data_IF_565250076621
#
_entry.id   IF_565250076621
#
_cell.length_a   1.000
_cell.length_b   1.000
_cell.length_c   1.000
_cell.angle_alpha   90.00
_cell.angle_beta   90.00
_cell.angle_gamma   90.00
#
_symmetry.space_group_name_H-M   'P 1'
#
loop_
_entity.id
_entity.type
_entity.pdbx_description
1 polymer ?
#
# COMPACT_ATOMS: atom_id res chain seq x y z
N UNK A 1 -21.37 -0.92 -20.68
CA UNK A 1 -20.16 0.02 -19.61
C UNK A 1 -20.52 -1.41 -18.09
N UNK A 2 -21.89 -2.12 -17.50
CA UNK A 2 -21.99 -2.46 -16.37
C UNK A 2 -21.48 -3.89 -16.44
N UNK A 3 -21.31 -4.78 -17.54
CA UNK A 3 -20.34 -5.88 -17.24
C UNK A 3 -19.24 -5.83 -17.00
N UNK A 4 -17.83 -4.85 -17.12
CA UNK A 4 -16.98 -5.02 -16.64
C UNK A 4 -16.43 -4.33 -15.31
N UNK A 5 -17.47 -3.45 -14.83
CA UNK A 5 -17.38 -3.32 -13.49
C UNK A 5 -17.70 -4.51 -12.50
N UNK A 6 -18.56 -5.12 -12.77
CA UNK A 6 -19.02 -6.33 -12.13
C UNK A 6 -17.62 -7.20 -12.39
N UNK A 7 -16.60 -7.30 -12.72
CA UNK A 7 -15.39 -8.09 -13.48
C UNK A 7 -14.48 -7.86 -12.29
N UNK A 8 -14.36 -6.42 -11.88
CA UNK A 8 -13.45 -5.53 -11.41
C UNK A 8 -13.62 -5.96 -10.04
N UNK A 9 -14.82 -5.57 -9.79
CA UNK A 9 -15.55 -5.75 -8.30
C UNK A 9 -15.61 -7.32 -7.36
N UNK A 10 -15.26 -8.59 -8.50
CA UNK A 10 -15.56 -9.62 -8.24
C UNK A 10 -13.97 -9.84 -8.07
N UNK A 11 -13.14 -9.06 -8.51
CA UNK A 11 -11.52 -9.69 -8.77
C UNK A 11 -11.40 -8.53 -7.61
N UNK A 12 -11.27 -7.46 -6.86
CA UNK A 12 -11.21 -7.13 -5.66
C UNK A 12 -11.82 -8.08 -4.62
N UNK A 13 -12.80 -8.38 -4.47
CA UNK A 13 -13.67 -9.76 -3.28
C UNK A 13 -12.60 -10.70 -3.39
N UNK A 14 -12.17 -11.25 -4.13
CA UNK A 14 -11.56 -12.12 -3.96
C UNK A 14 -9.93 -11.93 -3.71
N UNK A 15 -9.43 -10.82 -3.94
CA UNK A 15 -8.18 -10.81 -3.54
C UNK A 15 -8.34 -10.05 -1.79
N UNK A 16 -9.19 -9.54 -1.67
CA UNK A 16 -9.49 -9.26 -0.38
C UNK A 16 -9.74 -10.62 0.59
N UNK A 17 -10.93 -11.63 0.09
CA UNK A 17 -10.86 -12.99 0.67
C UNK A 17 -9.42 -13.86 0.99
N UNK A 18 -8.42 -13.98 -0.63
CA UNK A 18 -7.17 -14.45 -0.09
C UNK A 18 -6.02 -13.46 0.71
N UNK A 19 -6.38 -12.14 0.66
CA UNK A 19 -5.29 -11.11 1.81
C UNK A 19 -6.21 -11.95 3.30
N UNK A 20 -7.28 -11.81 3.46
CA UNK A 20 -7.70 -12.58 5.03
C UNK A 20 -7.37 -13.65 5.42
N UNK A 21 -7.19 -14.53 4.16
CA UNK A 21 -7.04 -16.51 4.34
C UNK A 21 -5.62 -16.27 4.97
N UNK A 22 -4.62 -15.73 3.76
CA UNK A 22 -3.32 -15.31 4.57
C UNK A 22 -2.97 -14.55 5.55
N UNK A 23 -3.68 -13.96 6.10
CA UNK A 23 -3.57 -13.08 7.25
C UNK A 23 -3.79 -14.10 8.81
N UNK A 24 -5.27 -14.57 8.37
CA UNK A 24 -5.61 -15.82 9.73
C UNK A 24 -4.23 -17.03 9.63
N UNK A 25 -3.61 -17.53 8.44
CA UNK A 25 -2.85 -18.29 8.61
C UNK A 25 -1.61 -18.06 9.31
N UNK A 26 -0.83 -16.46 8.97
CA UNK A 26 -0.37 -15.89 9.78
C UNK A 26 -0.59 -16.09 11.46
N UNK A 27 -1.56 -15.08 11.43
CA UNK A 27 -1.93 -15.17 12.76
C UNK A 27 -1.89 -16.47 13.68
N UNK A 28 -2.13 -17.81 13.54
CA UNK A 28 -2.15 -18.70 13.61
C UNK A 28 -0.35 -18.86 13.85
N UNK A 29 0.30 -18.57 13.24
CA UNK A 29 1.64 -19.24 12.92
C UNK A 29 2.68 -18.05 14.65
N UNK A 30 2.44 -16.72 14.76
CA UNK A 30 2.10 -15.83 15.50
C UNK A 30 2.32 -15.64 16.80
N UNK A 31 0.70 -16.18 17.01
CA UNK A 31 0.63 -16.56 18.58
C UNK A 31 1.58 -17.08 19.08
N UNK A 32 1.70 -16.25 20.82
CA UNK A 32 2.66 -16.39 21.59
C UNK A 32 4.14 -16.43 21.33
N UNK A 33 4.45 -15.55 20.17
CA UNK A 33 5.36 -15.34 19.17
C UNK A 33 5.76 -13.92 18.99
N UNK A 34 4.44 -13.07 19.56
CA UNK A 34 4.13 -11.70 18.85
C UNK A 34 5.23 -10.79 19.04
N UNK A 35 5.86 -10.64 19.88
CA UNK A 35 6.81 -9.54 20.58
C UNK A 35 7.69 -9.81 19.48
N UNK A 36 8.56 -10.22 19.18
CA UNK A 36 9.47 -10.28 17.36
C UNK A 36 8.67 -9.50 16.40
N UNK A 37 7.53 -9.76 16.24
CA UNK A 37 6.53 -9.16 15.17
C UNK A 37 6.25 -7.67 15.43
N UNK A 38 5.91 -7.18 17.01
CA UNK A 38 5.62 -5.75 17.10
C UNK A 38 6.99 -5.51 17.58
N UNK A 39 8.25 -5.69 17.34
CA UNK A 39 9.61 -4.81 17.34
C UNK A 39 9.92 -5.22 16.08
N UNK A 40 10.00 -5.73 15.13
CA UNK A 40 9.88 -5.44 13.69
C UNK A 40 8.59 -4.10 13.15
N UNK A 41 7.57 -4.44 13.40
CA UNK A 41 6.94 -3.30 13.09
C UNK A 41 6.89 -1.81 13.94
N UNK A 42 7.62 -2.08 15.27
CA UNK A 42 8.47 -0.66 15.85
C UNK A 42 9.51 -0.27 15.09
N UNK A 43 9.99 -0.89 15.10
CA UNK A 43 11.61 -0.37 13.90
C UNK A 43 11.05 0.11 12.69
N UNK A 44 10.19 -0.50 12.19
CA UNK A 44 9.80 0.01 10.63
C UNK A 44 8.93 1.28 10.47
N UNK A 45 8.02 1.44 11.46
CA UNK A 45 7.32 2.46 11.37
C UNK A 45 8.02 3.46 12.36
N UNK A 46 9.24 3.31 13.30
CA UNK A 46 10.11 4.33 13.41
C UNK A 46 10.80 4.85 12.48
N UNK A 47 11.49 4.29 11.71
CA UNK A 47 12.20 4.54 10.45
C UNK A 47 11.04 5.17 8.99
N UNK A 48 10.30 5.04 8.87
CA UNK A 48 9.14 6.00 8.22
C UNK A 48 8.83 7.07 9.19
N UNK A 49 8.70 7.24 9.92
CA UNK A 49 8.83 8.33 11.19
C UNK A 49 9.72 9.12 11.15
N UNK A 50 11.41 8.57 11.06
CA UNK A 50 12.22 9.84 11.16
C UNK A 50 12.76 9.47 9.87
N UNK A 51 12.61 9.71 8.72
CA UNK A 51 12.54 9.73 7.09
C UNK A 51 11.85 11.19 7.20
N UNK A 52 10.28 10.98 7.60
CA UNK A 52 9.57 12.22 7.53
C UNK A 52 10.24 13.20 8.42
N UNK A 53 10.23 13.08 9.38
CA UNK A 53 10.76 14.15 10.67
C UNK A 53 12.13 14.38 10.02
N UNK A 54 13.05 13.97 8.59
CA UNK A 54 14.23 14.31 8.58
C UNK A 54 14.06 15.72 7.00
N UNK A 55 12.53 15.37 6.95
CA UNK A 55 12.18 16.32 5.23
C UNK A 55 11.60 17.55 6.21
N UNK A 56 10.79 17.22 7.18
CA UNK A 56 9.77 18.07 7.93
C UNK A 56 9.38 17.83 9.01
N UNK A 57 9.21 18.49 10.16
CA UNK A 57 8.83 17.98 11.57
C UNK A 57 7.29 17.73 11.48
N UNK A 58 7.19 16.42 12.56
CA UNK A 58 6.11 16.16 12.57
C UNK A 58 5.60 17.38 14.09
N UNK A 59 4.09 17.57 14.41
CA UNK A 59 3.79 18.05 15.53
C UNK A 59 3.63 17.00 16.83
N UNK A 60 3.94 16.55 17.85
CA UNK A 60 3.34 16.44 18.74
C UNK A 60 2.00 16.12 18.91
N UNK A 61 1.28 16.53 19.03
CA UNK A 61 -0.63 16.70 18.65
C UNK A 61 -0.95 16.55 17.61
N UNK A 62 0.07 15.88 16.27
CA UNK A 62 -0.44 15.70 15.16
C UNK A 62 -1.49 14.88 14.86
N UNK A 63 -2.45 15.16 13.92
CA UNK A 63 -3.52 14.10 13.72
C UNK A 63 -3.39 13.19 12.49
N UNK A 64 -3.02 11.71 12.59
CA UNK A 64 -2.11 11.22 11.73
C UNK A 64 -3.41 10.33 11.04
N UNK A 65 -3.59 9.67 10.29
CA UNK A 65 -4.30 9.07 9.38
C UNK A 65 -3.52 7.81 8.21
N UNK A 66 -3.68 6.62 8.46
CA UNK A 66 -2.97 5.51 7.79
C UNK A 66 -4.25 5.53 6.63
N UNK A 67 -3.97 4.78 5.17
CA UNK A 67 -5.02 4.63 4.30
C UNK A 67 -3.99 3.15 4.00
N UNK A 68 -5.10 2.42 4.58
CA UNK A 68 -4.87 0.62 3.57
C UNK A 68 -3.70 -0.07 5.41
N UNK A 69 -3.91 0.50 6.44
CA UNK A 69 -3.18 0.41 8.07
C UNK A 69 -3.36 -1.14 7.57
N UNK A 70 -4.12 -2.34 7.16
CA UNK A 70 -3.55 -3.27 7.24
C UNK A 70 -3.72 -4.51 8.32
N UNK A 71 -3.11 -5.15 8.59
CA UNK A 71 -2.92 -6.12 9.77
C UNK A 71 -1.87 -5.41 10.66
N UNK A 72 -0.79 -5.06 10.09
CA UNK A 72 0.26 -4.21 10.72
C UNK A 72 0.58 -3.11 10.23
N UNK A 73 -0.03 -2.14 10.19
CA UNK A 73 0.53 -1.03 10.11
C UNK A 73 1.02 0.07 10.71
N UNK A 74 1.60 0.90 10.24
CA UNK A 74 2.50 2.14 10.65
C UNK A 74 1.76 2.78 11.99
N UNK A 75 0.63 2.95 11.70
CA UNK A 75 -0.21 3.62 12.69
C UNK A 75 -0.47 3.38 14.05
N UNK A 76 0.03 1.76 13.85
CA UNK A 76 0.28 1.28 15.62
C UNK A 76 0.91 1.67 16.35
N UNK A 77 2.26 2.02 16.18
CA UNK A 77 3.78 2.64 16.41
C UNK A 77 4.21 3.73 16.12
N UNK A 78 3.55 4.38 15.28
CA UNK A 78 4.02 6.33 14.52
C UNK A 78 4.20 6.78 15.54
N UNK A 79 3.40 6.74 16.73
CA UNK A 79 3.45 7.71 17.56
C UNK A 79 3.18 9.03 17.86
N UNK A 80 1.49 9.22 17.41
CA UNK A 80 0.87 10.44 17.07
C UNK A 80 0.19 11.30 18.29
N UNK A 81 -0.45 12.02 18.55
CA UNK A 81 -1.56 12.59 18.86
C UNK A 81 -2.74 11.57 19.07
N UNK A 82 -3.62 11.77 17.54
CA UNK A 82 -3.77 11.00 17.19
C UNK A 82 -4.20 9.81 16.27
N UNK A 83 -4.45 9.09 15.89
CA UNK A 83 -3.77 7.93 15.20
C UNK A 83 -5.35 7.45 14.74
N UNK A 84 -5.21 7.20 13.45
CA UNK A 84 -6.85 6.26 12.47
C UNK A 84 -5.76 5.92 12.00
N UNK A 85 -6.20 4.64 11.52
CA UNK A 85 -6.21 3.62 10.51
C UNK A 85 -7.49 3.44 9.74
N UNK A 86 -7.13 2.83 8.56
CA UNK A 86 -8.77 2.93 7.58
C UNK A 86 -7.82 1.15 6.68
N UNK A 87 -8.96 0.20 6.61
CA UNK A 87 -8.21 -0.84 5.58
C UNK A 87 -9.86 -1.28 5.68
N UNK A 88 -10.66 -2.14 4.38
CA UNK A 88 -11.61 -2.95 4.36
C UNK A 88 -11.70 -3.79 4.81
N UNK A 89 -10.50 -4.49 5.44
CA UNK A 89 -10.48 -5.88 6.70
C UNK A 89 -10.22 -5.26 7.84
N UNK A 90 -10.06 -3.84 8.56
CA UNK A 90 -9.60 -3.47 9.91
C UNK A 90 -10.63 -4.60 11.04
N UNK A 91 -12.22 -4.80 10.99
CA UNK A 91 -13.00 -5.15 11.54
C UNK A 91 -11.81 -6.84 12.24
N UNK A 92 -12.05 -7.32 10.81
CA UNK A 92 -11.13 -8.81 10.88
C UNK A 92 -9.89 -8.77 11.32
N UNK A 93 -8.77 -8.07 11.69
CA UNK A 93 -7.66 -7.67 11.83
C UNK A 93 -7.61 -7.45 13.21
N UNK A 94 -8.78 -6.57 13.80
CA UNK A 94 -8.86 -6.28 15.17
C UNK A 94 -8.69 -7.80 16.02
N UNK A 95 -9.87 -8.69 15.70
CA UNK A 95 -9.70 -10.17 16.34
C UNK A 95 -9.04 -11.01 15.85
N UNK A 96 -7.73 -10.53 15.06
CA UNK A 96 -6.91 -11.55 15.13
C UNK A 96 -5.34 -11.20 15.74
N UNK A 97 -5.95 -9.78 15.67
CA UNK A 97 -4.17 -9.28 15.99
C UNK A 97 -4.54 -8.74 17.05
N UNK A 98 -5.24 -8.56 18.57
CA UNK A 98 -5.65 -7.69 19.55
C UNK A 98 -4.01 -6.91 20.02
N UNK A 99 -3.30 -7.82 20.16
CA UNK A 99 -2.08 -7.37 20.93
C UNK A 99 -1.31 -6.27 20.26
N UNK A 100 -1.60 -5.73 18.77
CA UNK A 100 -1.39 -4.04 18.62
C UNK A 100 -2.05 -3.17 17.85
N UNK A 101 -3.71 -3.74 17.32
CA UNK A 101 -4.84 -3.40 16.83
C UNK A 101 -5.29 -2.60 17.68
N UNK A 102 -5.27 -2.93 18.76
CA UNK A 102 -5.87 -1.71 20.03
C UNK A 102 -5.46 -0.64 20.41
N UNK A 103 -4.28 -0.85 19.65
CA UNK A 103 -3.20 0.95 19.72
C UNK A 103 -3.78 2.13 19.30
N UNK A 104 -4.36 1.71 17.90
CA UNK A 104 -5.15 3.00 17.27
C UNK A 104 -6.87 2.72 16.73
N UNK A 105 -7.49 3.52 16.51
CA UNK A 105 -8.69 3.36 15.83
C UNK A 105 -8.78 3.06 14.56
N UNK A 106 -9.58 2.09 14.16
CA UNK A 106 -9.05 1.33 12.58
C UNK A 106 -10.89 1.44 12.37
N UNK A 107 -11.31 1.74 11.07
CA UNK A 107 -12.62 1.94 10.35
C UNK A 107 -12.51 1.10 9.04
N UNK A 108 -13.61 -0.08 9.10
CA UNK A 108 -13.03 -0.91 7.67
C UNK A 108 -14.13 -0.20 6.63
N UNK A 109 -13.03 0.58 6.17
CA UNK A 109 -13.54 1.44 4.51
C UNK A 109 -12.04 1.16 3.77
N UNK A 110 -12.48 1.39 2.28
CA UNK A 110 -11.34 1.85 1.56
C UNK A 110 -10.93 2.78 1.36
N UNK A 111 -9.75 3.23 0.52
CA UNK A 111 -9.06 4.62 0.55
C UNK A 111 -9.53 5.21 -0.73
N UNK A 112 -10.51 4.91 -1.30
CA UNK A 112 -11.38 5.46 -2.72
C UNK A 112 -12.19 5.85 -1.96
N UNK A 113 -12.97 6.29 -0.71
CA UNK A 113 -14.03 7.08 -0.09
C UNK A 113 -13.59 7.31 1.45
N UNK A 114 -12.88 8.24 2.07
CA UNK A 114 -12.71 8.20 3.55
C UNK A 114 -14.35 8.72 3.58
N UNK A 115 -14.11 8.48 5.24
CA UNK A 115 -15.57 8.68 5.98
C UNK A 115 -14.99 10.01 6.87
N UNK A 116 -13.62 11.01 6.17
CA UNK A 116 -13.44 12.41 7.10
C UNK A 116 -13.70 13.51 6.44
N UNK A 117 -13.96 14.86 6.68
CA UNK A 117 -14.08 16.08 6.40
C UNK A 117 -12.86 16.51 5.94
N UNK A 118 -13.10 17.55 4.69
CA UNK A 118 -11.53 18.15 4.21
C UNK A 118 -10.98 18.85 5.17
N UNK A 119 -9.28 18.76 5.04
CA UNK A 119 -8.16 19.49 6.02
C UNK A 119 -8.44 18.78 7.14
N UNK A 120 -8.88 17.41 7.50
CA UNK A 120 -8.52 16.69 8.66
C UNK A 120 -7.33 16.24 9.16
N UNK A 121 -6.24 15.86 8.59
CA UNK A 121 -5.33 15.54 8.86
C UNK A 121 -3.93 16.10 8.78
N UNK A 122 -2.71 16.10 9.64
CA UNK A 122 -1.78 16.54 9.71
C UNK A 122 -1.00 16.03 8.94
N UNK A 123 -1.06 14.47 9.08
CA UNK A 123 -0.57 13.34 8.17
C UNK A 123 -1.19 12.41 7.75
N UNK A 124 -0.95 11.94 6.43
CA UNK A 124 -1.41 11.08 5.96
C UNK A 124 -0.21 9.93 5.28
N UNK A 125 -0.24 8.72 5.75
CA UNK A 125 0.44 7.46 5.22
C UNK A 125 -0.17 6.84 3.92
N UNK A 126 0.47 6.36 3.63
CA UNK A 126 -0.14 5.56 2.45
C UNK A 126 0.97 4.44 1.85
N UNK A 127 1.35 3.21 3.12
CA UNK A 127 2.37 2.46 2.56
C UNK A 127 2.14 0.79 2.10
N UNK A 128 2.45 0.57 0.62
CA UNK A 128 1.82 -0.14 -0.67
C UNK A 128 0.58 -0.71 -0.56
N UNK A 129 -0.59 0.27 -0.66
CA UNK A 129 -1.84 -0.06 -0.97
C UNK A 129 -2.31 0.21 -2.35
N UNK A 130 -2.34 1.31 -3.02
CA UNK A 130 -2.69 1.94 -4.18
C UNK A 130 -2.80 0.47 -5.78
N UNK A 131 -1.50 -0.62 -5.19
CA UNK A 131 -1.45 -1.41 -6.10
C UNK A 131 -2.28 -2.39 -6.02
N UNK A 132 -3.16 -2.40 -4.57
CA UNK A 132 -4.17 -3.46 -4.25
C UNK A 132 -6.22 -2.62 -4.31
N UNK A 133 -6.23 -1.49 -4.86
CA UNK A 133 -6.60 -0.59 -4.95
C UNK A 133 -7.63 -0.51 -6.25
N UNK A 134 -9.19 -0.50 -6.47
CA UNK A 134 -9.78 -0.82 -7.72
C UNK A 134 -9.39 0.68 -8.27
N UNK A 135 -8.83 1.80 -7.74
CA UNK A 135 -8.66 2.93 -8.49
C UNK A 135 -7.61 3.63 -7.50
N UNK A 136 -6.53 3.73 -7.71
CA UNK A 136 -5.22 3.71 -7.52
C UNK A 136 -5.34 5.50 -7.09
N UNK A 137 -5.25 6.23 -8.01
CA UNK A 137 -5.49 7.76 -8.41
C UNK A 137 -7.18 8.35 -7.27
N UNK A 138 -7.89 7.76 -7.14
CA UNK A 138 -9.06 8.13 -6.54
C UNK A 138 -8.41 8.34 -4.89
N UNK A 139 -7.79 7.26 -4.62
CA UNK A 139 -7.15 7.32 -2.77
C UNK A 139 -5.97 8.34 -2.67
N UNK A 140 -5.45 8.72 -4.14
CA UNK A 140 -4.62 9.93 -3.78
C UNK A 140 -5.76 11.05 -3.85
N UNK A 141 -6.47 10.85 -4.41
CA UNK A 141 -8.02 12.52 -4.67
C UNK A 141 -8.45 12.80 -3.25
N UNK A 142 -8.80 11.55 -2.69
CA UNK A 142 -9.19 11.70 -1.01
C UNK A 142 -8.47 11.85 -0.44
N UNK A 143 -6.72 11.43 -0.39
CA UNK A 143 -5.90 11.84 0.80
C UNK A 143 -5.31 12.96 0.34
N UNK A 144 -5.59 13.53 -0.70
CA UNK A 144 -4.83 14.96 -0.96
C UNK A 144 -6.15 15.78 -0.23
N UNK A 145 -7.65 15.62 -0.07
CA UNK A 145 -8.69 16.11 0.06
C UNK A 145 -8.47 16.25 1.33
N UNK A 146 -8.65 14.71 2.29
CA UNK A 146 -8.35 15.37 3.99
C UNK A 146 -6.93 15.49 4.48
N UNK A 147 -5.93 15.82 3.87
CA UNK A 147 -5.02 16.55 4.03
C UNK A 147 -5.28 18.00 4.40
N UNK A 148 -4.81 18.60 5.73
CA UNK A 148 -4.44 19.97 5.97
C UNK A 148 -3.76 20.52 4.79
N UNK A 149 -4.10 21.86 4.51
CA UNK A 149 -3.11 22.57 3.71
C UNK A 149 -1.52 22.72 4.82
N UNK A 150 -0.52 22.73 3.78
CA UNK A 150 0.89 22.19 4.71
C UNK A 150 0.65 21.06 5.21
N UNK A 151 -0.46 20.10 5.38
CA UNK A 151 -0.02 18.73 5.55
C UNK A 151 1.17 17.74 4.90
N UNK A 152 1.42 16.74 5.80
CA UNK A 152 2.26 15.57 4.93
C UNK A 152 1.87 14.44 4.45
N UNK A 153 2.00 14.14 3.50
CA UNK A 153 1.45 12.37 3.06
C UNK A 153 2.84 11.50 2.97
N UNK A 154 3.41 10.58 3.39
CA UNK A 154 3.95 9.77 2.96
C UNK A 154 3.73 8.86 2.13
N UNK A 155 3.91 8.35 1.40
CA UNK A 155 3.46 7.13 -0.07
C UNK A 155 4.56 6.74 -0.61
N UNK A 156 4.76 5.21 -0.56
CA UNK A 156 5.06 4.07 -0.80
C UNK A 156 4.19 3.03 -1.48
N UNK A 157 4.87 2.54 -2.80
CA UNK A 157 4.24 1.56 -3.79
C UNK A 157 5.77 0.83 -4.09
N UNK A 158 5.25 -0.88 -4.56
CA UNK A 158 6.11 -1.12 -5.39
C UNK A 158 5.70 -1.27 -6.90
N UNK A 159 7.00 -0.81 -7.57
CA UNK A 159 6.58 -0.68 -9.29
C UNK A 159 7.43 -1.84 -10.02
N UNK A 160 7.04 -2.22 -10.88
CA UNK A 160 7.53 -3.23 -11.70
C UNK A 160 7.81 -2.67 -12.85
N UNK A 161 8.92 -3.43 -13.90
CA UNK A 161 9.00 -3.29 -15.12
C UNK A 161 7.77 -2.91 -16.05
N UNK A 162 7.90 -2.85 -17.25
CA UNK A 162 6.38 -2.37 -18.14
C UNK A 162 6.06 -4.02 -18.38
N UNK A 163 6.93 -4.63 -18.39
CA UNK A 163 6.53 -6.40 -19.01
C UNK A 163 4.92 -6.61 -18.22
N UNK A 164 5.10 -6.75 -16.89
CA UNK A 164 4.19 -6.76 -15.96
C UNK A 164 3.27 -6.61 -16.00
N UNK A 165 2.98 -5.04 -16.27
CA UNK A 165 1.76 -4.52 -16.76
C UNK A 165 1.28 -4.72 -17.98
N UNK A 166 2.20 -5.17 -19.07
CA UNK A 166 1.20 -5.67 -20.59
C UNK A 166 1.11 -7.05 -20.18
N UNK A 167 2.07 -8.03 -19.98
CA UNK A 167 1.47 -8.84 -19.03
C UNK A 167 -0.15 -9.43 -18.06
N UNK A 168 -0.14 -8.61 -17.46
CA UNK A 168 -1.06 -7.96 -16.40
C UNK A 168 -2.54 -7.87 -17.35
N UNK A 169 -2.19 -7.05 -18.10
CA UNK A 169 -3.36 -6.25 -19.19
C UNK A 169 -3.84 -7.73 -20.25
N UNK A 170 -2.26 -8.35 -21.02
CA UNK A 170 -2.76 -9.41 -21.36
C UNK A 170 -3.55 -10.84 -21.06
N UNK A 171 -3.36 -11.00 -19.64
CA UNK A 171 -4.01 -11.86 -18.85
C UNK A 171 -5.44 -11.36 -18.69
N UNK A 172 -5.88 -10.07 -18.30
CA UNK A 172 -7.01 -9.70 -18.15
C UNK A 172 -7.79 -10.36 -19.55
N UNK A 173 -7.20 -10.01 -20.42
CA UNK A 173 -8.23 -10.14 -21.60
C UNK A 173 -8.29 -11.59 -22.20
N UNK A 174 -7.51 -12.35 -21.92
CA UNK A 174 -7.22 -13.93 -21.91
C UNK A 174 -8.55 -14.51 -21.38
N UNK A 175 -8.56 -13.48 -19.88
CA UNK A 175 -9.84 -14.02 -19.23
C UNK A 175 -11.26 -13.86 -19.22
N UNK A 176 -11.37 -12.93 -19.89
CA UNK A 176 -13.01 -11.87 -20.71
C UNK A 176 -12.93 -12.75 -21.52
N UNK A 177 -12.35 -13.79 -22.33
CA UNK A 177 -13.07 -15.17 -23.55
C UNK A 177 -12.72 -16.22 -22.39
N UNK A 178 -13.09 -16.61 -21.05
CA UNK A 178 -13.32 -17.26 -20.90
C UNK A 178 -12.22 -18.58 -20.20
N UNK A 179 -10.95 -18.35 -20.58
CA UNK A 179 -9.84 -19.49 -20.34
C UNK A 179 -9.29 -19.72 -19.06
N UNK A 180 -9.89 -20.95 -18.10
CA UNK A 180 -9.49 -20.56 -16.68
C UNK A 180 -8.33 -21.01 -16.24
N UNK A 181 -7.06 -20.29 -17.05
CA UNK A 181 -5.77 -20.15 -16.82
C UNK A 181 -5.24 -18.99 -16.14
N UNK A 182 -4.98 -19.37 -14.49
CA UNK A 182 -4.25 -18.08 -13.67
C UNK A 182 -3.23 -18.41 -13.33
N UNK A 183 -2.69 -17.59 -13.98
CA UNK A 183 -0.62 -17.10 -13.98
C UNK A 183 -0.52 -16.41 -12.50
N UNK A 184 -0.10 -17.31 -11.38
CA UNK A 184 0.12 -17.12 -10.38
C UNK A 184 1.05 -15.47 -9.64
N UNK A 185 2.02 -15.33 -10.29
CA UNK A 185 2.57 -14.04 -10.36
C UNK A 185 1.71 -12.35 -10.45
N UNK A 186 0.77 -12.58 -11.19
CA UNK A 186 -0.40 -11.66 -11.08
C UNK A 186 -1.99 -11.84 -10.63
N UNK A 187 -2.03 -13.03 -9.85
CA UNK A 187 -3.14 -12.67 -8.96
C UNK A 187 -3.25 -11.51 -7.19
N UNK A 188 -2.02 -11.25 -7.22
CA UNK A 188 -2.01 -10.90 -5.98
C UNK A 188 -1.79 -9.50 -5.95
N UNK A 189 -1.30 -8.92 -7.23
CA UNK A 189 -1.86 -6.89 -7.08
C UNK A 189 -3.19 -6.93 -7.97
N UNK A 190 -4.14 -5.92 -7.92
CA UNK A 190 -5.14 -5.45 -8.44
C UNK A 190 -4.62 -4.53 -9.62
N UNK A 191 -3.32 -3.76 -9.55
CA UNK A 191 -2.98 -3.23 -10.45
C UNK A 191 -1.09 -3.12 -10.50
N UNK A 192 -0.45 -3.08 -11.63
CA UNK A 192 0.55 -3.57 -11.70
C UNK A 192 1.45 -2.27 -12.10
N UNK A 193 2.08 -1.25 -11.08
CA UNK A 193 2.52 -0.22 -11.61
C UNK A 193 4.10 0.06 -12.28
N UNK A 194 3.76 0.60 -13.23
CA UNK A 194 5.58 0.87 -13.56
C UNK A 194 5.74 2.34 -12.99
N UNK A 195 7.37 2.63 -12.87
CA UNK A 195 7.85 3.79 -11.83
C UNK A 195 6.98 4.79 -12.65
N UNK A 196 6.68 4.97 -14.15
CA UNK A 196 6.17 6.58 -14.78
C UNK A 196 4.86 6.13 -14.78
N UNK A 197 4.06 5.47 -14.14
CA UNK A 197 2.78 5.33 -13.46
C UNK A 197 2.59 5.80 -12.31
N UNK A 198 3.43 5.38 -11.26
CA UNK A 198 3.24 5.62 -10.34
C UNK A 198 3.43 7.15 -9.87
N UNK A 199 4.09 7.54 -10.72
CA UNK A 199 4.42 9.52 -10.88
C UNK A 199 3.20 10.46 -11.28
N UNK A 200 2.88 9.39 -12.15
CA UNK A 200 1.40 10.54 -13.11
C UNK A 200 0.33 9.91 -12.36
N UNK A 201 0.76 9.12 -10.79
CA UNK A 201 -1.07 9.67 -9.82
C UNK A 201 -0.91 10.69 -8.92
N UNK A 202 0.47 11.30 -9.30
CA UNK A 202 0.55 13.01 -8.49
C UNK A 202 0.25 14.04 -9.60
N UNK A 203 0.13 13.84 -10.70
CA UNK A 203 -0.28 14.93 -11.40
C UNK A 203 -1.90 15.86 -11.21
N UNK A 204 -1.35 17.06 -11.10
CA UNK A 204 -2.44 17.80 -10.87
C UNK A 204 -2.92 17.68 -9.65
N UNK A 205 -2.72 17.18 -9.04
CA UNK A 205 -2.61 17.12 -7.30
C UNK A 205 -2.53 18.30 -6.60
N UNK A 206 -2.86 18.99 -6.14
CA UNK A 206 -2.13 20.08 -4.76
C UNK A 206 -1.09 19.48 -3.55
N UNK A 207 -0.45 18.36 -4.37
CA UNK A 207 0.65 17.38 -3.54
C UNK A 207 2.38 18.23 -4.05
N UNK A 208 2.80 18.58 -3.64
CA UNK A 208 4.49 18.91 -3.63
C UNK A 208 5.44 18.08 -2.88
N UNK A 209 6.07 17.81 -4.12
CA UNK A 209 7.14 16.51 -3.40
C UNK A 209 8.21 17.08 -2.66
N UNK A 210 8.72 16.74 -1.24
CA UNK A 210 9.53 17.33 -0.71
C UNK A 210 10.72 16.30 -0.87
N UNK A 211 10.69 14.97 -0.79
CA UNK A 211 11.68 13.91 -1.10
C UNK A 211 10.84 12.81 -2.04
N UNK A 212 11.44 12.71 -3.41
CA UNK A 212 11.34 11.05 -3.75
C UNK A 212 12.47 10.44 -3.65
N UNK A 213 12.37 8.92 -3.73
CA UNK A 213 13.28 7.71 -3.86
C UNK A 213 12.42 6.72 -4.64
N UNK A 214 13.43 6.26 -5.61
CA UNK A 214 13.47 5.10 -6.12
C UNK A 214 14.82 4.02 -6.04
N UNK A 215 14.09 2.68 -5.49
CA UNK A 215 15.39 1.94 -5.98
C UNK A 215 15.48 0.97 -7.30
N UNK A 216 14.92 1.28 -8.51
CA UNK A 216 14.89 0.42 -9.99
C UNK A 216 16.17 0.16 -9.91
N UNK A 217 16.95 1.35 -9.70
CA UNK A 217 18.45 0.69 -10.79
C UNK A 217 19.36 0.15 -9.94
N UNK A 218 18.87 -0.29 -8.55
CA UNK A 218 19.63 -1.30 -7.69
C UNK A 218 18.77 -2.55 -7.24
N UNK A 219 17.77 -2.80 -7.89
CA UNK A 219 16.93 -3.84 -8.22
C UNK A 219 17.21 -4.24 -9.45
N UNK A 220 17.25 -3.50 -10.87
CA UNK A 220 17.80 -4.31 -11.77
C UNK A 220 19.17 -4.77 -12.05
N UNK A 221 20.15 -3.79 -11.13
CA UNK A 221 21.97 -4.77 -11.03
C UNK A 221 21.78 -5.38 -9.98
N UNK A 222 21.02 -5.44 -8.91
CA UNK A 222 20.97 -6.77 -8.05
C UNK A 222 20.53 -8.10 -8.37
N UNK A 223 19.72 -8.09 -8.69
CA UNK A 223 18.43 -8.91 -9.21
C UNK A 223 17.99 -9.46 -8.39
N UNK A 224 16.91 -10.36 -8.54
CA UNK A 224 16.58 -11.27 -7.82
C UNK A 224 17.36 -11.80 -6.10
N UNK A 225 17.52 -11.39 -4.80
CA UNK A 225 17.89 -12.29 -3.69
C UNK A 225 18.45 -13.50 -3.92
N UNK A 226 17.43 -14.48 -4.56
CA UNK A 226 17.72 -15.78 -4.28
C UNK A 226 17.38 -15.97 -6.02
N UNK A 227 18.19 -16.75 -6.35
CA UNK A 227 17.76 -17.44 -7.96
C UNK A 227 17.86 -19.04 -8.06
N UNK A 228 16.41 -19.30 -7.89
CA UNK A 228 16.08 -20.86 -7.56
C UNK A 228 15.65 -21.69 -8.80
N UNK A 229 15.26 -21.00 -10.23
CA UNK A 229 15.01 -21.35 -11.74
C UNK A 229 15.60 -20.20 -13.05
N UNK A 230 15.96 -21.23 -13.70
CA UNK A 230 16.52 -20.79 -15.00
C UNK A 230 15.60 -19.13 -15.45
N UNK A 231 14.62 -19.22 -14.66
CA UNK A 231 13.51 -17.99 -14.89
C UNK A 231 13.38 -16.86 -13.97
N UNK A 232 14.37 -16.94 -13.05
CA UNK A 232 14.80 -15.95 -12.35
C UNK A 232 16.05 -15.32 -12.77
N UNK A 233 16.62 -15.62 -13.54
CA UNK A 233 17.86 -15.11 -14.41
C UNK A 233 16.83 -13.87 -14.80
N UNK A 234 15.74 -14.23 -15.81
CA UNK A 234 15.04 -13.41 -16.11
C UNK A 234 14.62 -12.29 -15.65
N UNK A 235 14.05 -12.27 -14.09
CA UNK A 235 14.09 -11.47 -13.44
C UNK A 235 14.82 -10.51 -13.17
N UNK A 236 16.20 -10.95 -13.76
CA UNK A 236 16.84 -9.45 -13.84
C UNK A 236 17.01 -8.66 -15.40
N UNK A 237 16.42 -8.67 -16.35
CA UNK A 237 15.75 -7.86 -17.34
C UNK A 237 15.00 -7.53 -17.11
N UNK A 238 13.52 -7.91 -16.46
CA UNK A 238 12.22 -7.80 -15.61
C UNK A 238 11.89 -7.57 -14.34
N UNK A 239 12.74 -6.10 -13.90
CA UNK A 239 12.62 -6.03 -12.32
C UNK A 239 11.12 -6.35 -11.95
N UNK A 240 10.64 -6.97 -10.58
CA UNK A 240 9.81 -6.85 -9.30
C UNK A 240 9.59 -6.54 -8.30
N UNK A 241 8.74 -5.60 -8.01
CA UNK A 241 9.23 -4.96 -6.32
C UNK A 241 10.03 -3.80 -6.21
N UNK A 242 10.25 -3.23 -7.21
CA UNK A 242 10.81 -2.19 -6.85
C UNK A 242 10.48 -1.23 -6.15
N UNK A 243 10.95 -0.47 -4.86
CA UNK A 243 10.00 0.57 -4.41
C UNK A 243 9.87 2.00 -4.70
N UNK A 244 9.46 2.69 -5.16
CA UNK A 244 9.18 4.51 -5.22
C UNK A 244 8.32 4.81 -4.27
N UNK A 245 8.91 5.80 -3.11
CA UNK A 245 8.91 6.25 -2.25
C UNK A 245 8.48 7.94 -1.99
N UNK A 246 7.46 8.54 -1.79
CA UNK A 246 7.39 10.18 -2.05
C UNK A 246 6.45 10.81 -0.70
N UNK A 247 7.55 11.89 -0.31
CA UNK A 247 7.23 12.18 0.88
C UNK A 247 6.56 13.94 0.42
N UNK A 248 5.54 14.31 0.06
CA UNK A 248 4.88 15.21 -0.35
C UNK A 248 4.35 16.16 0.91
N UNK A 249 3.68 17.37 0.56
CA UNK A 249 3.18 18.28 0.91
C UNK A 249 2.03 19.40 0.30
N UNK A 250 0.98 19.06 1.25
CA UNK A 250 -0.65 19.80 0.63
C UNK A 250 0.20 21.36 0.40
N UNK A 251 -0.09 21.75 -0.83
CA UNK A 251 -0.22 23.32 -0.74
C UNK A 251 -1.43 24.28 -0.46
#
# INVERSE_FOLDING_TARGET
MGLMTGGLERRAKRALDRQLDYQRAKAAKVKGHEDQLIASMMAHSKAIRDRIEAVKPIAQDARVLEVGCGAHGLIFFFGAGEGIGVDPLADHYRTLFPAWQSRAETIAVGGETLPFDDASFDVVLCDNVVDHALSPRKILEEIARVLKPGGTLYFEVNVHHGFYHAAATAHAAWRAIGLPFEITPFADHTVHLTLGAARALFEGLPLRALSEFDDVDEVKRTGPKRVRHAGDALKKLFFKNARYEVIAVKL
#
